data_IF_944605510198
#
_entry.id   IF_944605510198
#
_cell.length_a   1.000
_cell.length_b   1.000
_cell.length_c   1.000
_cell.angle_alpha   90.00
_cell.angle_beta   90.00
_cell.angle_gamma   90.00
#
_symmetry.space_group_name_H-M   'P 1'
#
loop_
_entity.id
_entity.type
_entity.pdbx_description
1 polymer ?
#
# COMPACT_ATOMS: atom_id res chain seq x y z
N UNK A 1 14.00 -24.17 -0.15
CA UNK A 1 14.53 -23.41 -0.10
C UNK A 1 14.80 -22.20 1.00
N UNK A 2 15.65 -21.53 1.37
CA UNK A 2 15.34 -19.88 2.66
C UNK A 2 15.69 -19.48 1.93
N UNK A 3 14.59 -18.41 1.85
CA UNK A 3 14.05 -16.69 1.18
C UNK A 3 15.66 -15.88 1.51
N UNK A 4 16.35 -15.48 0.82
CA UNK A 4 17.50 -14.12 1.04
C UNK A 4 17.16 -13.10 1.81
N UNK A 5 17.62 -13.20 3.14
CA UNK A 5 17.72 -12.18 3.93
C UNK A 5 17.39 -10.78 3.42
N UNK A 6 17.97 -10.25 2.63
CA UNK A 6 17.50 -8.89 1.77
C UNK A 6 16.04 -9.18 1.62
N UNK A 7 15.87 -9.63 0.83
CA UNK A 7 14.34 -10.09 0.21
C UNK A 7 13.59 -9.85 1.22
N UNK A 8 13.59 -10.69 2.35
CA UNK A 8 12.75 -11.19 3.35
C UNK A 8 12.51 -9.57 4.26
N UNK A 9 13.41 -8.79 4.57
CA UNK A 9 13.28 -7.79 5.27
C UNK A 9 12.83 -6.35 4.04
N UNK A 10 12.90 -7.32 3.14
CA UNK A 10 12.07 -5.96 1.57
C UNK A 10 11.14 -6.18 1.89
N UNK A 11 10.07 -7.72 1.90
CA UNK A 11 9.16 -7.86 2.28
C UNK A 11 8.21 -7.37 3.56
N UNK A 12 8.64 -7.41 4.64
CA UNK A 12 8.59 -7.10 5.97
C UNK A 12 8.43 -5.75 6.20
N UNK A 13 8.79 -4.77 5.48
CA UNK A 13 8.73 -3.29 5.66
C UNK A 13 7.48 -3.12 4.54
N UNK A 14 7.46 -4.01 3.08
CA UNK A 14 6.33 -3.47 2.23
C UNK A 14 5.09 -4.17 2.68
N UNK A 15 5.16 -5.30 3.82
CA UNK A 15 3.57 -5.16 4.62
C UNK A 15 3.71 -4.24 5.27
N UNK A 16 4.50 -4.36 6.23
CA UNK A 16 4.52 -3.07 7.52
C UNK A 16 3.73 -1.65 6.76
N UNK A 17 4.10 -1.20 5.55
CA UNK A 17 3.79 -0.13 4.87
C UNK A 17 2.48 -0.20 4.44
N UNK A 18 2.10 -1.04 3.79
CA UNK A 18 0.57 -1.54 3.24
C UNK A 18 -0.62 -1.44 4.73
N UNK A 19 0.13 -2.33 4.96
CA UNK A 19 -1.11 -2.47 6.67
C UNK A 19 -1.05 -0.86 7.33
N UNK A 20 0.11 0.28 6.90
CA UNK A 20 -0.37 1.66 7.66
C UNK A 20 -1.44 2.13 6.76
N UNK A 21 -1.00 1.94 5.27
CA UNK A 21 -1.81 2.71 4.01
C UNK A 21 -2.91 2.29 4.43
N UNK A 22 -3.75 1.11 4.85
CA UNK A 22 -5.00 0.80 5.14
C UNK A 22 -5.51 0.94 6.42
N UNK A 23 -4.77 0.76 7.25
CA UNK A 23 -5.32 1.84 8.31
C UNK A 23 -5.70 3.63 8.18
N UNK A 24 -4.49 4.03 7.75
CA UNK A 24 -5.24 5.23 7.56
C UNK A 24 -6.19 5.96 5.97
N UNK A 25 -6.41 4.62 5.32
CA UNK A 25 -7.29 4.68 4.64
C UNK A 25 -8.89 5.13 5.03
N UNK A 26 -8.53 3.70 6.23
CA UNK A 26 -9.82 3.04 7.22
C UNK A 26 -10.31 4.09 7.70
N UNK A 27 -9.25 5.00 8.52
CA UNK A 27 -9.75 6.30 8.78
C UNK A 27 -10.23 7.64 8.66
N UNK A 28 -9.21 7.80 7.26
CA UNK A 28 -9.97 8.60 6.26
C UNK A 28 -11.75 8.54 5.83
N UNK A 29 -11.81 7.29 5.43
CA UNK A 29 -12.91 7.10 5.36
C UNK A 29 -14.04 7.15 6.21
N UNK A 30 -13.48 6.90 7.66
CA UNK A 30 -14.39 7.32 8.45
C UNK A 30 -14.59 8.90 8.46
N UNK A 31 -13.81 9.58 8.75
CA UNK A 31 -13.54 10.98 8.72
C UNK A 31 -14.43 11.52 8.05
N UNK A 32 -14.24 11.20 6.67
CA UNK A 32 -14.99 12.06 5.05
C UNK A 32 -16.64 11.36 5.88
N UNK A 33 -17.04 10.31 6.45
CA UNK A 33 -18.20 9.88 6.19
C UNK A 33 -19.01 10.81 7.72
N UNK A 34 -17.96 11.04 8.76
CA UNK A 34 -18.67 12.26 9.59
C UNK A 34 -18.66 13.73 9.23
N UNK A 35 -17.67 14.16 8.10
CA UNK A 35 -17.84 15.30 8.02
C UNK A 35 -19.31 15.63 6.61
N UNK A 36 -19.36 14.41 6.40
CA UNK A 36 -20.22 14.20 5.14
C UNK A 36 -21.83 14.70 5.68
N UNK A 37 -21.99 13.94 7.14
CA UNK A 37 -23.31 14.39 7.49
C UNK A 37 -23.52 15.64 7.80
N UNK A 38 -22.82 16.80 7.81
CA UNK A 38 -23.09 17.96 8.16
C UNK A 38 -22.70 18.88 6.73
N UNK A 39 -21.90 18.78 5.62
CA UNK A 39 -21.51 19.28 4.49
C UNK A 39 -20.84 18.22 2.98
N UNK A 40 -21.94 18.17 2.44
CA UNK A 40 -22.18 17.78 1.21
C UNK A 40 -21.53 18.79 0.44
N UNK A 41 -20.31 18.17 -0.54
CA UNK A 41 -19.28 18.65 -1.28
C UNK A 41 -18.79 17.38 -2.10
N UNK A 42 -19.09 17.52 -3.60
CA UNK A 42 -18.11 16.91 -4.59
C UNK A 42 -16.39 16.89 -4.04
N UNK A 43 -16.27 17.48 -3.47
CA UNK A 43 -14.39 17.18 -2.88
C UNK A 43 -14.58 16.25 -1.80
N UNK A 44 -15.76 15.96 -1.03
CA UNK A 44 -16.10 14.82 -0.17
C UNK A 44 -15.84 13.55 -0.60
N UNK A 45 -16.65 13.55 -1.56
CA UNK A 45 -16.80 12.30 -3.02
C UNK A 45 -15.80 11.81 -3.10
N UNK A 46 -15.22 12.62 -4.05
CA UNK A 46 -13.80 12.37 -4.97
C UNK A 46 -12.82 11.68 -3.65
N UNK A 47 -12.78 12.58 -2.35
CA UNK A 47 -12.02 12.11 -0.92
C UNK A 47 -12.40 10.41 -0.98
N UNK A 48 -13.85 10.58 -0.33
CA UNK A 48 -14.50 9.20 -0.32
C UNK A 48 -13.85 8.34 -0.99
N UNK A 49 -13.97 8.68 -2.46
CA UNK A 49 -13.93 7.12 -3.50
C UNK A 49 -12.25 6.88 -3.55
N UNK A 50 -11.14 8.09 -3.48
CA UNK A 50 -10.03 7.81 -3.23
C UNK A 50 -9.68 6.82 -1.94
N UNK A 51 -9.94 7.06 -0.65
CA UNK A 51 -9.91 6.16 0.59
C UNK A 51 -10.45 4.49 -0.27
N UNK A 52 -11.46 4.25 -0.63
CA UNK A 52 -11.66 3.27 -1.67
C UNK A 52 -11.13 2.64 -2.25
N UNK A 53 -10.53 3.44 -3.00
CA UNK A 53 -9.64 3.13 -3.99
C UNK A 53 -7.61 3.24 -3.62
N UNK A 54 -7.89 3.31 -2.84
CA UNK A 54 -6.14 3.05 -1.74
C UNK A 54 -6.63 1.60 -1.11
N UNK A 55 -8.06 1.33 -0.63
CA UNK A 55 -7.60 0.15 0.04
C UNK A 55 -7.80 -1.07 -1.48
N UNK A 56 -8.53 -0.98 -2.12
CA UNK A 56 -7.89 -2.01 -3.73
C UNK A 56 -6.81 -1.56 -3.95
N UNK A 57 -6.04 -0.62 -3.48
CA UNK A 57 -4.86 -0.75 -3.83
C UNK A 57 -4.06 -1.59 -2.90
N UNK A 58 -4.50 -1.33 -2.06
CA UNK A 58 -3.78 -2.40 -0.88
C UNK A 58 -4.00 -3.58 -1.12
N UNK A 59 -4.83 -4.29 -1.27
CA UNK A 59 -5.52 -5.81 -1.82
C UNK A 59 -4.79 -6.20 -2.97
N UNK A 60 -4.23 -5.25 -3.94
CA UNK A 60 -3.89 -5.87 -5.12
C UNK A 60 -2.57 -5.46 -4.98
N UNK A 61 -1.36 -4.65 -3.86
CA UNK A 61 -0.60 -4.82 -3.80
C UNK A 61 -0.02 -6.10 -3.23
N UNK A 62 -1.06 -6.37 -2.13
CA UNK A 62 -1.16 -7.81 -1.39
C UNK A 62 -0.94 -9.09 -2.05
N UNK A 63 -1.23 -9.13 -2.95
CA UNK A 63 -1.37 -9.92 -3.94
C UNK A 63 -0.21 -10.28 -4.74
N UNK A 64 0.18 -8.76 -5.30
CA UNK A 64 0.93 -9.03 -6.02
C UNK A 64 2.57 -8.97 -5.65
N UNK A 65 2.70 -9.35 -3.96
CA UNK A 65 3.76 -10.09 -2.93
C UNK A 65 3.44 -11.23 -3.17
N UNK A 66 2.53 -11.36 -2.72
CA UNK A 66 2.49 -13.22 -3.07
C UNK A 66 2.83 -13.83 -4.14
N UNK A 67 2.42 -13.60 -5.25
CA UNK A 67 3.04 -14.16 -6.99
C UNK A 67 4.34 -13.69 -6.85
N UNK A 68 5.25 -12.86 -5.98
CA UNK A 68 6.35 -12.53 -6.02
C UNK A 68 7.42 -13.35 -5.11
N UNK A 69 6.59 -13.60 -3.93
CA UNK A 69 6.95 -15.06 -3.04
C UNK A 69 6.95 -15.97 -3.80
N UNK A 70 5.61 -15.93 -4.64
CA UNK A 70 5.50 -17.71 -5.28
C UNK A 70 6.82 -18.22 -5.78
N UNK A 71 6.75 -16.64 -6.46
CA UNK A 71 7.63 -17.30 -8.07
C UNK A 71 9.19 -17.44 -6.98
N UNK A 72 9.84 -16.78 -6.43
CA UNK A 72 11.07 -17.10 -5.67
C UNK A 72 10.98 -18.30 -5.24
N UNK A 73 10.05 -19.00 -4.40
CA UNK A 73 9.96 -20.23 -3.94
C UNK A 73 9.74 -21.46 -5.11
N UNK A 74 9.10 -21.21 -6.09
CA UNK A 74 9.04 -22.29 -7.60
C UNK A 74 10.86 -21.89 -8.36
N UNK A 75 11.79 -21.02 -7.73
CA UNK A 75 12.96 -21.31 -8.06
C UNK A 75 13.70 -22.36 -7.86
N UNK A 76 14.11 -23.47 -8.64
CA UNK A 76 14.62 -24.43 -8.06
C UNK A 76 16.26 -24.61 -8.46
N UNK A 77 16.94 -23.73 -8.64
CA UNK A 77 18.03 -23.35 -8.86
C UNK A 77 18.43 -21.74 -8.95
N UNK A 78 18.98 -20.98 -7.77
CA UNK A 78 18.72 -19.82 -7.30
C UNK A 78 20.07 -19.06 -9.02
N UNK A 79 19.33 -18.55 -9.89
CA UNK A 79 20.07 -17.69 -10.55
C UNK A 79 20.18 -16.29 -10.20
N UNK A 80 20.99 -16.10 -9.47
CA UNK A 80 21.43 -14.59 -8.70
C UNK A 80 20.52 -13.60 -9.73
N UNK A 81 20.43 -13.84 -10.91
CA UNK A 81 19.56 -12.40 -11.85
C UNK A 81 18.89 -12.64 -11.90
N UNK A 82 18.07 -13.63 -11.48
CA UNK A 82 16.37 -13.65 -11.29
C UNK A 82 16.15 -13.43 -10.04
N UNK A 83 16.58 -13.44 -8.86
CA UNK A 83 16.18 -13.29 -7.18
C UNK A 83 16.77 -11.63 -7.53
N UNK A 84 17.71 -10.67 -8.20
CA UNK A 84 17.77 -9.58 -8.54
C UNK A 84 16.92 -8.72 -9.52
N UNK A 85 16.20 -9.18 -10.57
CA UNK A 85 15.53 -9.14 -11.07
C UNK A 85 13.91 -9.15 -10.03
N UNK A 86 13.52 -9.85 -9.51
CA UNK A 86 11.87 -10.12 -8.29
C UNK A 86 12.66 -9.00 -6.99
N UNK A 87 13.83 -8.77 -6.72
CA UNK A 87 13.87 -7.95 -5.08
C UNK A 87 13.82 -6.17 -6.01
N UNK A 88 14.56 -6.20 -7.33
CA UNK A 88 13.91 -4.58 -7.69
C UNK A 88 12.34 -4.24 -7.65
N UNK A 89 11.98 -5.43 -8.48
CA UNK A 89 10.03 -5.13 -8.68
C UNK A 89 9.38 -5.49 -7.63
N UNK A 90 10.24 -5.79 -6.15
CA UNK A 90 9.29 -5.57 -4.77
C UNK A 90 10.45 -3.90 -4.70
N UNK A 91 11.21 -3.25 -4.81
CA UNK A 91 12.01 -1.87 -4.48
C UNK A 91 10.75 -1.49 -5.01
N UNK A 92 10.55 -0.98 -6.62
CA UNK A 92 10.18 -0.25 -7.53
C UNK A 92 8.06 -0.03 -6.65
N UNK A 93 7.93 -1.37 -6.44
CA UNK A 93 6.50 -1.59 -5.34
C UNK A 93 6.39 -0.61 -4.08
N UNK A 94 7.56 -0.89 -3.37
CA UNK A 94 7.61 -0.43 -2.22
C UNK A 94 7.67 1.39 -2.45
N UNK A 95 8.45 1.87 -3.80
CA UNK A 95 8.26 3.09 -3.77
C UNK A 95 6.96 3.97 -4.41
N UNK A 96 6.37 3.49 -4.65
CA UNK A 96 4.62 3.33 -5.14
C UNK A 96 3.92 3.20 -4.06
N UNK A 97 4.58 2.27 -3.00
CA UNK A 97 3.49 2.68 -1.81
C UNK A 97 3.64 3.85 -0.76
N UNK A 98 5.05 4.11 -0.78
CA UNK A 98 5.62 5.20 -0.33
C UNK A 98 4.84 6.80 -0.93
N UNK A 99 4.91 6.83 -2.06
CA UNK A 99 4.16 7.93 -2.61
C UNK A 99 2.79 8.00 -1.95
N UNK A 100 1.96 6.85 -2.45
CA UNK A 100 0.23 6.36 -1.72
C UNK A 100 0.09 6.93 -0.50
N UNK A 101 0.94 6.40 0.63
CA UNK A 101 0.91 6.99 2.01
C UNK A 101 1.62 8.63 2.29
N UNK A 102 2.29 8.99 1.13
CA UNK A 102 2.63 10.77 1.08
C UNK A 102 1.21 11.48 1.02
N UNK A 103 0.53 11.19 -0.10
CA UNK A 103 -0.99 11.44 -0.55
C UNK A 103 -1.87 11.31 0.62
N UNK A 104 -2.39 10.19 1.15
CA UNK A 104 -3.30 9.74 2.34
C UNK A 104 -2.48 10.51 3.67
N UNK A 105 -1.80 11.12 3.54
CA UNK A 105 -1.36 11.19 4.98
C UNK A 105 -1.92 12.58 5.21
N UNK A 106 -1.46 13.65 4.01
CA UNK A 106 -1.57 14.96 3.75
C UNK A 106 -3.23 15.26 3.52
N UNK A 107 -4.26 14.29 2.69
CA UNK A 107 -5.59 14.43 2.61
C UNK A 107 -6.59 14.03 4.30
N UNK A 108 -5.44 13.01 5.32
CA UNK A 108 -6.13 13.21 6.20
C UNK A 108 -5.53 14.34 7.12
N UNK A 109 -4.73 15.32 7.04
CA UNK A 109 -4.17 16.24 7.41
C UNK A 109 -5.59 17.21 7.36
N UNK A 110 -5.60 17.48 6.12
CA UNK A 110 -6.59 18.28 5.44
C UNK A 110 -8.23 18.24 5.89
N UNK A 111 -8.42 16.92 6.07
CA UNK A 111 -10.21 16.18 6.74
C UNK A 111 -9.98 16.45 8.30
N UNK A 112 -9.02 16.52 8.78
CA UNK A 112 -8.92 16.48 10.55
C UNK A 112 -9.21 18.44 10.51
N UNK A 113 -8.92 19.16 9.92
CA UNK A 113 -9.08 20.72 10.04
C UNK A 113 -10.69 21.14 9.58
N UNK A 114 -11.53 20.13 8.60
CA UNK A 114 -12.61 20.14 8.51
C UNK A 114 -13.62 19.56 9.43
N UNK A 115 -13.10 18.56 10.42
CA UNK A 115 -13.75 18.24 11.80
C UNK A 115 -13.77 19.19 13.11
#
# INVERSE_FOLDING_TARGET
MSMPPEINALLARFHKELERIEQEAIKGLKLTRTISEYLSDRVLSETFAFFNDTLFFVNTQKIRIQIIIDKINFLEETIDEKIQVLGKELDDGIDRVLEVKKIIVNIIHNLKKLK
#
